data_IF_909914656551
#
_entry.id   IF_909914656551
#
_cell.length_a   1.000
_cell.length_b   1.000
_cell.length_c   1.000
_cell.angle_alpha   90.00
_cell.angle_beta   90.00
_cell.angle_gamma   90.00
#
_symmetry.space_group_name_H-M   'P 1'
#
loop_
_entity.id
_entity.type
_entity.pdbx_description
1 polymer ?
#
# COMPACT_ATOMS: atom_id res chain seq x y z
N UNK A 1 -12.67 -20.94 -7.27
CA UNK A 1 -13.17 -19.36 -7.21
C UNK A 1 -12.51 -18.74 -7.69
N UNK A 2 -12.73 -17.17 -8.71
CA UNK A 2 -11.98 -16.76 -9.43
C UNK A 2 -11.60 -15.18 -8.72
N UNK A 3 -10.81 -14.74 -8.57
CA UNK A 3 -9.92 -13.48 -8.31
C UNK A 3 -9.64 -12.58 -9.12
N UNK A 4 -9.96 -11.77 -9.02
CA UNK A 4 -8.85 -10.46 -9.65
C UNK A 4 -8.56 -9.01 -8.89
N UNK A 5 -7.11 -8.58 -8.74
CA UNK A 5 -6.41 -8.50 -7.97
C UNK A 5 -5.56 -7.30 -8.57
N UNK A 6 -5.21 -6.40 -8.11
CA UNK A 6 -4.22 -4.99 -8.44
C UNK A 6 -3.35 -4.75 -7.26
N UNK A 7 -2.27 -5.31 -7.33
CA UNK A 7 -1.54 -5.60 -5.71
C UNK A 7 -0.58 -4.59 -5.72
N UNK A 8 0.11 -3.77 -7.04
CA UNK A 8 0.56 -2.70 -6.79
C UNK A 8 0.15 -1.20 -7.60
N UNK A 9 -0.13 -0.47 -6.39
CA UNK A 9 -0.88 0.72 -6.29
C UNK A 9 -0.19 1.99 -5.44
N UNK A 10 -0.24 2.60 -5.53
CA UNK A 10 -0.02 3.99 -4.71
C UNK A 10 -1.29 4.67 -3.83
N UNK A 11 -1.16 4.88 -2.70
CA UNK A 11 -1.57 6.60 -1.86
C UNK A 11 -1.41 7.81 -2.97
N UNK A 12 -2.33 8.57 -2.37
CA UNK A 12 -2.41 10.05 -2.53
C UNK A 12 -1.00 10.61 -1.83
N UNK A 13 0.00 9.97 -1.22
CA UNK A 13 1.11 10.44 -0.40
C UNK A 13 2.63 10.14 -1.57
N UNK A 14 1.95 9.49 -2.50
CA UNK A 14 3.38 9.07 -3.60
C UNK A 14 3.39 10.13 -3.77
N UNK A 15 4.51 10.73 -4.56
CA UNK A 15 5.27 11.55 -5.99
C UNK A 15 3.99 11.25 -6.99
N UNK A 16 3.48 12.16 -7.55
CA UNK A 16 2.79 12.11 -8.87
C UNK A 16 1.81 11.52 -9.05
N UNK A 17 1.22 11.26 -7.83
CA UNK A 17 -0.33 10.45 -7.70
C UNK A 17 -1.53 11.19 -7.71
N UNK A 18 -2.68 10.81 -7.56
CA UNK A 18 -3.97 12.19 -7.96
C UNK A 18 -3.86 12.06 -6.61
N UNK A 19 -4.31 13.32 -6.02
CA UNK A 19 -5.53 13.06 -4.60
C UNK A 19 -6.04 13.14 -4.21
N UNK A 20 -7.12 11.81 -5.00
CA UNK A 20 -7.76 10.94 -5.16
C UNK A 20 -7.69 9.63 -5.10
N UNK A 21 -6.42 9.22 -4.73
CA UNK A 21 -5.99 7.73 -4.17
C UNK A 21 -6.24 7.77 -2.39
N UNK A 22 -7.12 7.60 -2.80
CA UNK A 22 -7.75 7.71 -1.47
C UNK A 22 -8.91 6.22 -1.12
N UNK A 23 -8.99 5.97 -0.19
CA UNK A 23 -9.99 4.23 0.36
C UNK A 23 -11.55 4.23 -0.62
N UNK A 24 -12.55 5.46 -0.41
CA UNK A 24 -13.52 5.66 -1.40
C UNK A 24 -13.90 5.74 -2.45
N UNK A 25 -12.73 6.37 -3.14
CA UNK A 25 -12.08 6.17 -4.53
C UNK A 25 -11.79 4.88 -5.18
N UNK A 26 -10.72 4.58 -4.27
CA UNK A 26 -10.21 3.37 -4.91
C UNK A 26 -11.11 1.70 -4.67
N UNK A 27 -11.91 1.75 -3.72
CA UNK A 27 -13.40 1.22 -3.50
C UNK A 27 -14.12 1.33 -5.24
N UNK A 28 -14.85 2.66 -4.93
CA UNK A 28 -15.53 2.63 -6.16
C UNK A 28 -15.25 2.38 -7.77
N UNK A 29 -13.83 2.52 -8.21
CA UNK A 29 -13.22 2.58 -9.10
C UNK A 29 -12.88 0.72 -9.55
N UNK A 30 -12.65 -0.02 -8.30
CA UNK A 30 -12.51 -1.25 -8.49
C UNK A 30 -12.92 -1.94 -8.48
N UNK A 31 -15.09 -1.44 -7.48
CA UNK A 31 -16.05 -2.42 -8.28
C UNK A 31 -16.45 -2.23 -9.96
N UNK A 32 -16.23 -0.78 -10.70
CA UNK A 32 -16.51 -0.63 -11.73
C UNK A 32 -15.55 -1.25 -12.98
N UNK A 33 -14.06 -1.49 -12.54
CA UNK A 33 -13.43 -2.43 -12.65
C UNK A 33 -13.45 -3.90 -13.02
N UNK A 34 -14.41 -4.70 -11.69
CA UNK A 34 -14.66 -5.55 -11.79
C UNK A 34 -13.37 -6.15 -11.03
N UNK A 35 -12.68 -5.53 -10.24
CA UNK A 35 -11.43 -6.08 -9.06
C UNK A 35 -11.87 -6.58 -7.74
N UNK A 36 -11.64 -8.01 -7.61
CA UNK A 36 -11.91 -7.92 -6.11
C UNK A 36 -11.17 -7.47 -4.71
N UNK A 37 -10.08 -8.14 -5.03
CA UNK A 37 -8.67 -7.57 -4.21
C UNK A 37 -7.74 -5.97 -4.55
N UNK A 38 -7.47 -5.49 -3.80
CA UNK A 38 -6.51 -4.43 -4.08
C UNK A 38 -5.47 -4.85 -2.94
N UNK A 39 -4.08 -4.09 -3.28
CA UNK A 39 -3.42 -3.31 -2.48
C UNK A 39 -3.72 -2.28 -2.00
N UNK A 40 -3.46 -2.10 -0.84
CA UNK A 40 -3.70 -0.32 -0.14
C UNK A 40 -2.74 0.68 -0.74
N UNK A 41 -1.84 0.35 -1.03
CA UNK A 41 -0.74 1.33 -1.58
C UNK A 41 -0.15 1.75 -0.32
N UNK A 42 1.62 2.11 -0.39
CA UNK A 42 1.73 3.19 0.63
C UNK A 42 2.13 2.61 2.51
N UNK A 43 1.47 1.32 2.34
CA UNK A 43 1.04 1.00 3.67
C UNK A 43 2.52 1.52 4.98
N UNK A 44 3.25 1.82 4.78
CA UNK A 44 4.36 1.84 5.52
C UNK A 44 4.21 4.06 6.15
N UNK A 45 3.38 4.27 4.93
CA UNK A 45 3.24 5.70 5.07
C UNK A 45 2.66 6.39 6.35
N UNK A 46 3.04 7.45 7.25
CA UNK A 46 2.17 6.90 8.62
C UNK A 46 1.12 7.86 8.76
N UNK A 47 0.54 8.47 7.95
CA UNK A 47 -0.54 9.34 7.69
C UNK A 47 -1.90 8.37 6.50
N UNK A 48 -1.14 7.49 5.87
CA UNK A 48 -1.69 6.70 4.85
C UNK A 48 -2.19 5.66 5.70
N UNK A 49 -1.35 4.89 6.87
CA UNK A 49 -1.53 3.93 7.85
C UNK A 49 -2.78 4.67 8.73
N UNK A 50 -2.96 5.72 8.71
CA UNK A 50 -3.81 6.18 9.77
C UNK A 50 -5.34 6.25 9.25
N UNK A 51 -5.45 6.83 7.94
CA UNK A 51 -6.49 6.02 6.71
C UNK A 51 -6.75 4.73 6.67
N UNK A 52 -5.71 3.93 6.58
CA UNK A 52 -6.07 2.48 6.41
C UNK A 52 -6.65 2.14 7.67
N UNK A 53 -6.36 2.38 8.74
CA UNK A 53 -7.06 2.07 10.00
C UNK A 53 -8.20 2.86 10.42
N UNK A 54 -8.52 4.05 9.65
CA UNK A 54 -10.07 4.84 10.14
C UNK A 54 -10.71 4.18 9.00
N UNK A 55 -10.80 3.82 7.95
CA UNK A 55 -11.91 3.56 6.46
C UNK A 55 -11.82 1.71 6.53
N UNK A 56 -10.76 1.02 6.77
CA UNK A 56 -10.81 -0.03 6.83
C UNK A 56 -10.97 -0.59 8.17
N UNK A 57 -11.61 -2.44 8.24
CA UNK A 57 -11.74 -3.18 8.91
C UNK A 57 -11.09 -4.49 8.76
N UNK A 58 -10.91 -5.31 9.47
CA UNK A 58 -10.45 -6.47 9.11
C UNK A 58 -11.24 -7.58 8.97
N UNK A 59 -10.54 -8.41 8.19
CA UNK A 59 -11.59 -9.20 7.66
C UNK A 59 -10.65 -10.79 7.71
N UNK A 60 -10.87 -12.05 7.37
CA UNK A 60 -10.32 -13.25 7.76
C UNK A 60 -9.16 -12.81 6.86
N UNK A 61 -7.64 -13.93 7.17
CA UNK A 61 -7.31 -14.07 6.51
C UNK A 61 -5.80 -12.89 6.19
N UNK A 62 -6.01 -12.21 6.95
CA UNK A 62 -5.02 -10.90 6.88
C UNK A 62 -5.65 -9.87 6.02
N UNK A 63 -7.08 -9.68 5.13
CA UNK A 63 -6.93 -8.77 4.84
C UNK A 63 -8.21 -8.15 5.22
N UNK A 64 -8.59 -6.91 4.51
CA UNK A 64 -9.04 -5.65 5.05
C UNK A 64 -10.32 -5.48 4.49
N UNK A 65 -11.68 -4.58 4.51
CA UNK A 65 -12.87 -4.51 3.69
C UNK A 65 -12.71 -3.12 4.25
N UNK A 66 -13.70 -2.00 3.66
CA UNK A 66 -13.78 -0.78 3.54
C UNK A 66 -15.08 -0.90 4.13
N UNK A 67 -15.29 -0.34 5.79
CA UNK A 67 -16.10 0.20 6.51
C UNK A 67 -17.65 0.55 6.50
N UNK A 68 -17.48 1.29 4.90
CA UNK A 68 -18.52 1.16 4.53
C UNK A 68 -19.48 0.11 3.39
N UNK A 69 -18.37 -0.83 3.27
CA UNK A 69 -20.01 -2.12 3.56
C UNK A 69 -19.60 -2.94 2.46
N UNK A 70 -18.53 -2.02 1.05
CA UNK A 70 -18.54 -2.63 -0.18
C UNK A 70 -17.88 -3.94 -0.41
N UNK A 71 -18.00 -4.86 -1.11
CA UNK A 71 -17.67 -5.99 -0.87
C UNK A 71 -15.81 -6.16 -1.95
N UNK A 72 -15.45 -5.72 -1.40
CA UNK A 72 -13.94 -5.29 -2.11
C UNK A 72 -13.03 -5.72 -0.85
N UNK A 73 -11.62 -6.78 -1.27
CA UNK A 73 -11.41 -6.60 -0.16
C UNK A 73 -9.56 -5.95 -0.48
N UNK A 74 -8.49 -5.84 0.72
CA UNK A 74 -7.52 -4.51 0.46
C UNK A 74 -6.51 -5.80 1.39
N UNK A 75 -5.45 -5.90 0.67
CA UNK A 75 -3.92 -6.63 1.33
C UNK A 75 -3.11 -5.61 1.75
N UNK A 76 -2.71 -5.53 2.68
CA UNK A 76 -1.35 -4.02 3.48
C UNK A 76 -0.71 -4.70 1.54
N UNK A 77 -0.27 -3.45 1.43
CA UNK A 77 0.48 -3.33 0.80
C UNK A 77 2.05 -1.77 0.27
N UNK A 78 2.91 -2.31 0.11
CA UNK A 78 3.79 -1.01 -0.56
C UNK A 78 5.06 -1.61 -1.33
N UNK A 79 5.54 -0.30 -2.02
CA UNK A 79 6.56 -0.61 -2.71
C UNK A 79 8.01 0.33 -2.09
N UNK A 80 8.89 -0.04 -2.02
CA UNK A 80 10.34 0.22 -1.78
C UNK A 80 11.21 0.19 -2.33
N UNK A 81 12.05 1.46 -2.68
CA UNK A 81 13.24 1.58 -3.56
C UNK A 81 14.37 1.39 -2.69
N UNK A 82 15.29 0.28 -3.61
CA UNK A 82 16.99 0.67 -3.05
C UNK A 82 17.38 1.16 -4.21
N UNK A 83 18.28 1.88 -3.53
CA UNK A 83 19.64 2.57 -4.63
C UNK A 83 20.88 2.04 -4.35
N UNK A 84 21.69 1.81 -5.16
CA UNK A 84 22.84 0.97 -4.68
C UNK A 84 23.94 1.37 -6.20
N UNK A 85 25.66 0.82 -5.38
CA UNK A 85 26.38 0.87 -6.94
C UNK A 85 26.72 -0.52 -6.98
N UNK A 86 26.31 -0.93 -8.24
CA UNK A 86 26.97 -2.07 -8.81
C UNK A 86 27.56 -2.03 -10.28
N UNK A 87 29.04 -2.77 -9.95
CA UNK A 87 29.94 -2.61 -11.23
C UNK A 87 30.08 -1.17 -11.85
N UNK A 88 29.81 -0.22 -10.91
CA UNK A 88 30.48 1.13 -11.13
C UNK A 88 29.15 2.02 -11.93
N UNK A 89 28.01 1.77 -11.56
CA UNK A 89 26.50 1.85 -12.29
C UNK A 89 25.23 2.02 -10.43
N UNK A 90 25.23 2.96 -11.11
CA UNK A 90 23.84 3.07 -9.99
C UNK A 90 22.23 2.17 -10.87
N UNK A 91 22.05 1.15 -9.63
CA UNK A 91 20.80 0.51 -9.53
C UNK A 91 19.82 1.39 -8.69
N UNK A 92 18.75 1.07 -9.02
CA UNK A 92 17.05 1.83 -8.60
C UNK A 92 16.23 0.70 -8.93
N UNK A 93 16.09 -0.40 -7.60
CA UNK A 93 15.30 -1.15 -7.98
C UNK A 93 14.34 -1.56 -7.05
N UNK A 94 13.11 -1.78 -7.45
CA UNK A 94 11.71 -1.75 -7.14
C UNK A 94 11.37 -2.87 -5.94
N UNK A 95 10.30 -2.88 -5.02
CA UNK A 95 10.12 -4.86 -4.46
C UNK A 95 8.71 -3.60 -3.66
N UNK A 96 8.09 -4.60 -4.67
CA UNK A 96 6.29 -4.18 -4.05
C UNK A 96 6.47 -5.76 -3.13
N UNK A 97 6.07 -4.99 -1.68
CA UNK A 97 5.99 -6.34 -0.28
C UNK A 97 4.00 -6.09 0.20
N UNK A 98 3.89 -7.76 0.14
CA UNK A 98 2.42 -7.52 0.67
C UNK A 98 2.84 -8.08 2.10
N UNK A 99 1.60 -7.66 3.18
CA UNK A 99 2.12 -7.42 4.82
C UNK A 99 0.64 -8.01 5.01
N UNK A 100 0.56 -9.21 5.94
CA UNK A 100 0.13 -10.32 6.83
C UNK A 100 -1.09 -9.33 7.48
N UNK A 101 -0.26 -8.08 7.74
CA UNK A 101 -1.44 -6.78 8.81
C UNK A 101 -0.98 -5.62 8.80
N UNK A 102 -2.17 -4.29 9.14
CA UNK A 102 -1.28 -3.02 9.66
C UNK A 102 -0.51 -3.12 10.62
N UNK A 103 -0.25 -3.64 11.54
CA UNK A 103 0.82 -3.68 12.67
C UNK A 103 1.99 -4.54 11.85
N UNK A 104 2.13 -5.24 11.34
CA UNK A 104 3.36 -5.40 10.11
C UNK A 104 3.85 -4.73 9.87
N UNK A 105 2.69 -4.07 8.50
CA UNK A 105 3.22 -2.89 7.87
C UNK A 105 3.75 -1.80 9.08
N UNK A 106 2.97 -0.89 9.94
CA UNK A 106 3.96 -0.38 11.23
C UNK A 106 5.44 -0.71 11.65
N UNK A 107 5.59 -2.06 11.84
CA UNK A 107 6.44 -3.06 12.53
C UNK A 107 7.63 -2.64 11.13
N UNK A 108 7.35 -3.09 10.10
CA UNK A 108 8.64 -2.65 9.20
C UNK A 108 8.31 -1.04 8.64
N UNK A 109 7.89 -0.58 8.87
CA UNK A 109 8.03 1.08 8.74
C UNK A 109 9.00 1.39 9.79
N UNK A 110 9.04 1.34 11.05
CA UNK A 110 9.72 1.22 12.36
C UNK A 110 11.17 0.51 11.81
N UNK A 111 11.06 -0.20 10.98
CA UNK A 111 12.47 -0.92 10.73
C UNK A 111 13.10 -0.73 9.98
N UNK A 112 12.58 0.25 8.80
CA UNK A 112 12.96 0.33 7.62
C UNK A 112 13.42 2.06 7.65
N UNK A 113 12.58 2.75 8.65
CA UNK A 113 13.32 4.30 9.57
C UNK A 113 14.47 4.45 9.93
N UNK A 114 14.75 3.35 10.09
CA UNK A 114 16.82 3.28 10.45
C UNK A 114 17.55 3.01 8.79
N UNK A 115 16.82 3.44 7.58
CA UNK A 115 17.63 3.10 5.99
C UNK A 115 17.42 3.93 5.72
N UNK A 116 16.16 4.90 5.97
CA UNK A 116 15.48 5.93 4.93
C UNK A 116 14.38 6.75 5.37
N UNK A 117 14.04 7.72 5.00
CA UNK A 117 13.10 8.22 5.39
C UNK A 117 11.51 7.95 4.71
N UNK A 118 11.05 7.05 5.89
CA UNK A 118 9.72 6.23 5.31
C UNK A 118 8.60 7.53 5.17
N UNK A 119 8.13 8.83 5.60
CA UNK A 119 7.44 9.95 5.93
C UNK A 119 7.65 10.58 5.14
N UNK A 120 8.52 10.98 4.11
CA UNK A 120 8.38 11.99 3.44
C UNK A 120 7.95 11.70 1.70
N UNK A 121 7.80 10.45 1.28
CA UNK A 121 7.00 9.78 0.52
C UNK A 121 6.52 8.72 0.69
N UNK A 122 5.12 8.27 -0.22
CA UNK A 122 4.52 6.73 -0.37
C UNK A 122 5.60 5.99 -0.79
N UNK A 123 6.80 5.95 -1.19
CA UNK A 123 8.19 5.07 -1.97
C UNK A 123 9.14 5.17 -0.58
N UNK A 124 9.48 4.51 0.17
CA UNK A 124 10.45 5.10 1.01
C UNK A 124 11.74 4.52 0.17
N UNK A 125 13.30 5.11 0.02
CA UNK A 125 14.15 4.64 -0.71
C UNK A 125 15.50 4.53 0.23
#
# INVERSE_FOLDING_TARGET
MRIFADLHIHSKYSGATSERMNIPELTAFAEIKGLDLLGTGDALHPRWLEELRNDLEQAEGGLYRPKTGQRIYFVPQVEVATIHEYEGKARRIHHVILMPSLEVAEQLSEELSRFGDVASDGRPV
#
